data_IF_298578267176
#
_entry.id   IF_298578267176
#
_cell.length_a   1.000
_cell.length_b   1.000
_cell.length_c   1.000
_cell.angle_alpha   90.00
_cell.angle_beta   90.00
_cell.angle_gamma   90.00
#
_symmetry.space_group_name_H-M   'P 1'
#
loop_
_entity.id
_entity.type
_entity.pdbx_description
1 polymer ?
#
# COMPACT_ATOMS: atom_id res chain seq x y z
N UNK A 1 -12.65 15.18 11.31
CA UNK A 1 -11.66 14.12 10.77
C UNK A 1 -11.96 12.82 9.99
N UNK A 2 -11.37 12.36 9.25
CA UNK A 2 -11.54 11.46 8.23
C UNK A 2 -10.14 10.57 9.02
N UNK A 3 -9.93 9.10 8.29
CA UNK A 3 -9.38 8.34 9.07
C UNK A 3 -8.56 8.27 7.88
N UNK A 4 -9.03 8.67 6.28
CA UNK A 4 -8.84 8.76 5.40
C UNK A 4 -7.56 10.35 5.28
N UNK A 5 -6.57 10.14 4.60
CA UNK A 5 -5.74 11.77 4.78
C UNK A 5 -7.07 12.73 3.28
N UNK A 6 -7.66 13.70 3.78
CA UNK A 6 -8.65 14.43 3.54
C UNK A 6 -7.66 15.26 2.45
N UNK A 7 -6.26 16.05 2.95
CA UNK A 7 -5.71 16.38 1.94
C UNK A 7 -5.50 15.92 0.85
N UNK A 8 -5.23 14.64 0.39
CA UNK A 8 -5.27 13.89 -1.29
C UNK A 8 -6.21 14.15 -1.89
N UNK A 9 -7.48 14.04 -1.19
CA UNK A 9 -8.59 14.20 -1.94
C UNK A 9 -9.20 16.26 -1.92
N UNK A 10 -8.94 16.80 -1.32
CA UNK A 10 -9.01 18.41 -1.38
C UNK A 10 -7.94 19.21 -2.13
N UNK A 11 -8.47 20.36 -2.55
CA UNK A 11 -8.14 21.51 -3.32
C UNK A 11 -6.68 21.95 -2.65
N UNK A 12 -6.33 23.05 -3.19
CA UNK A 12 -5.35 23.62 -2.12
C UNK A 12 -5.72 24.85 -1.01
N UNK A 13 -6.82 25.22 -1.23
CA UNK A 13 -8.03 25.86 -0.13
C UNK A 13 -8.79 24.68 1.13
N UNK A 14 -8.10 23.33 0.71
CA UNK A 14 -8.88 22.76 2.00
C UNK A 14 -10.34 21.86 1.21
N UNK A 15 -10.78 22.52 0.17
CA UNK A 15 -12.59 22.04 -0.33
C UNK A 15 -12.30 20.63 -0.64
N UNK A 16 -12.86 19.80 0.08
CA UNK A 16 -12.91 18.50 -0.91
C UNK A 16 -13.40 18.39 -2.37
N UNK A 17 -12.81 18.20 -3.10
CA UNK A 17 -12.73 17.70 -4.43
C UNK A 17 -13.41 16.55 -4.74
N UNK A 18 -12.90 14.88 -4.34
CA UNK A 18 -13.55 13.85 -4.49
C UNK A 18 -13.87 13.57 -3.15
N UNK A 19 -14.59 12.10 -3.17
CA UNK A 19 -15.37 11.65 -1.81
C UNK A 19 -14.29 10.26 -1.70
N UNK A 20 -13.74 10.14 -0.78
CA UNK A 20 -12.71 8.66 -0.51
C UNK A 20 -13.82 7.73 -0.10
N UNK A 21 -13.72 6.72 -0.83
CA UNK A 21 -14.28 5.43 -0.70
C UNK A 21 -13.76 4.25 -0.96
N UNK A 22 -13.19 3.36 -1.65
CA UNK A 22 -12.18 2.29 -1.23
C UNK A 22 -10.61 3.18 -0.77
N UNK A 23 -10.32 2.84 0.31
CA UNK A 23 -9.26 3.50 1.13
C UNK A 23 -8.23 2.14 1.68
N UNK A 24 -6.93 1.85 1.15
CA UNK A 24 -6.71 0.72 1.91
C UNK A 24 -4.90 1.52 2.35
N UNK A 25 -4.72 0.56 2.75
CA UNK A 25 -2.66 0.80 2.94
C UNK A 25 -2.35 -1.02 2.78
N UNK A 26 -1.28 -0.92 2.51
CA UNK A 26 -0.72 -2.04 2.24
C UNK A 26 -0.25 -2.73 3.76
N UNK A 27 -0.63 -3.89 4.30
CA UNK A 27 -0.62 -4.40 5.17
C UNK A 27 0.38 -6.13 5.04
N UNK A 28 0.77 -6.80 5.90
CA UNK A 28 1.03 -8.28 5.64
C UNK A 28 0.43 -9.30 6.20
N UNK A 29 0.18 -10.00 5.12
CA UNK A 29 -0.73 -11.75 5.70
C UNK A 29 0.68 -12.79 5.91
N UNK A 30 0.21 -13.56 6.79
CA UNK A 30 1.14 -14.65 6.87
C UNK A 30 0.68 -15.67 6.84
N UNK A 31 1.10 -17.29 6.74
CA UNK A 31 0.39 -17.99 6.82
C UNK A 31 1.11 -19.07 8.09
N UNK A 32 -0.32 -19.03 9.10
CA UNK A 32 0.65 -19.17 10.74
C UNK A 32 0.47 -20.65 10.80
N UNK A 33 0.06 -21.51 10.19
CA UNK A 33 -0.44 -22.92 9.87
C UNK A 33 1.37 -23.27 9.50
N UNK A 34 1.76 -22.41 8.02
CA UNK A 34 3.15 -22.64 7.40
C UNK A 34 4.23 -22.20 8.25
N UNK A 35 3.78 -21.26 9.28
CA UNK A 35 5.13 -20.41 10.42
C UNK A 35 5.42 -21.25 11.15
N UNK A 36 4.38 -22.22 11.60
CA UNK A 36 4.30 -23.58 12.84
C UNK A 36 5.02 -24.75 12.35
N UNK A 37 4.61 -25.00 11.33
CA UNK A 37 5.28 -25.93 10.09
C UNK A 37 7.14 -25.34 9.85
N UNK A 38 7.30 -24.69 9.89
CA UNK A 38 8.77 -24.07 9.86
C UNK A 38 9.75 -23.54 11.08
N UNK A 39 8.78 -24.19 12.28
CA UNK A 39 9.15 -23.87 13.65
C UNK A 39 9.71 -22.41 13.70
N UNK A 40 8.93 -21.42 12.91
CA UNK A 40 8.31 -20.21 13.23
C UNK A 40 7.16 -19.69 14.50
N UNK A 41 7.73 -18.57 15.11
CA UNK A 41 6.23 -18.23 16.09
C UNK A 41 4.91 -17.75 15.63
N UNK A 42 4.09 -18.39 14.92
CA UNK A 42 2.89 -18.10 14.18
C UNK A 42 1.76 -16.58 15.10
N UNK A 43 2.48 -16.28 16.21
CA UNK A 43 1.77 -14.85 16.69
C UNK A 43 2.45 -14.31 16.38
N UNK A 44 3.60 -14.25 15.74
CA UNK A 44 4.71 -13.28 15.86
C UNK A 44 5.07 -13.15 14.18
N UNK A 45 4.58 -12.23 13.74
CA UNK A 45 4.79 -11.68 11.94
C UNK A 45 5.85 -11.24 11.97
N UNK A 46 6.67 -11.04 11.25
CA UNK A 46 8.44 -10.28 10.70
C UNK A 46 8.01 -8.50 11.20
N UNK A 47 8.80 -8.05 12.32
CA UNK A 47 8.41 -6.78 12.04
C UNK A 47 9.34 -5.97 11.26
N UNK A 48 10.60 -6.34 11.06
CA UNK A 48 11.78 -5.63 10.04
C UNK A 48 11.69 -6.81 8.87
N UNK A 49 12.77 -5.73 7.76
CA UNK A 49 12.60 -6.77 6.37
C UNK A 49 13.82 -7.83 6.40
N UNK A 50 14.65 -7.48 7.78
CA UNK A 50 15.76 -8.51 7.90
C UNK A 50 15.35 -10.01 8.45
N UNK A 51 13.43 -9.52 9.61
CA UNK A 51 13.05 -10.55 9.63
C UNK A 51 12.32 -11.16 8.85
N UNK A 52 11.97 -10.78 7.86
CA UNK A 52 11.09 -11.45 7.11
C UNK A 52 11.69 -11.75 5.69
N UNK A 53 13.01 -11.62 5.57
CA UNK A 53 14.16 -12.50 4.85
C UNK A 53 14.19 -13.59 5.43
N UNK A 54 14.56 -13.64 6.34
CA UNK A 54 14.83 -15.02 7.34
C UNK A 54 13.48 -15.62 7.66
N UNK A 55 12.38 -15.51 7.67
CA UNK A 55 11.06 -15.95 7.74
C UNK A 55 10.50 -16.79 6.34
N UNK A 56 11.12 -15.71 5.51
CA UNK A 56 11.03 -16.51 3.92
C UNK A 56 11.96 -17.61 3.73
N UNK A 57 12.90 -17.88 3.94
CA UNK A 57 14.11 -18.72 3.88
C UNK A 57 13.44 -19.76 4.69
N UNK A 58 13.37 -20.14 5.81
CA UNK A 58 12.74 -20.46 6.80
C UNK A 58 11.65 -21.51 6.04
N UNK A 59 10.47 -20.28 5.84
CA UNK A 59 9.59 -21.24 4.91
C UNK A 59 9.50 -21.86 3.62
N UNK A 60 10.89 -21.22 3.01
CA UNK A 60 11.44 -21.86 1.74
C UNK A 60 11.99 -23.93 1.99
N UNK A 61 12.62 -23.60 3.15
CA UNK A 61 12.81 -24.81 3.78
C UNK A 61 11.90 -25.83 4.13
N UNK A 62 11.37 -25.49 4.72
CA UNK A 62 10.14 -26.01 5.02
C UNK A 62 8.99 -27.23 4.27
N UNK A 63 9.47 -26.40 2.65
CA UNK A 63 8.91 -26.87 1.51
C UNK A 63 7.73 -26.13 0.93
N UNK A 64 7.79 -24.78 1.31
CA UNK A 64 6.69 -23.88 0.39
C UNK A 64 7.34 -23.56 -0.40
N UNK A 65 6.42 -23.49 -1.92
CA UNK A 65 7.30 -23.32 -2.94
C UNK A 65 7.62 -21.40 -3.09
N UNK A 66 7.21 -20.37 -2.64
CA UNK A 66 7.24 -18.91 -2.32
C UNK A 66 7.36 -19.04 -0.57
N UNK A 67 8.26 -18.38 -0.28
CA UNK A 67 8.57 -17.83 1.03
C UNK A 67 8.22 -16.41 0.87
N UNK A 68 8.07 -15.37 0.18
CA UNK A 68 7.42 -13.93 0.28
C UNK A 68 7.15 -13.68 -0.90
N UNK A 69 5.86 -13.21 -1.36
CA UNK A 69 5.54 -12.35 -2.82
C UNK A 69 4.52 -11.05 -2.52
N UNK A 70 5.58 -10.10 -3.29
CA UNK A 70 4.54 -8.58 -2.82
C UNK A 70 3.62 -8.52 -4.44
N UNK A 71 2.14 -7.84 -3.70
CA UNK A 71 1.16 -7.36 -4.74
C UNK A 71 2.25 -5.93 -5.55
N UNK A 72 1.17 -5.29 -5.67
CA UNK A 72 1.48 -3.71 -6.36
C UNK A 72 2.64 -3.20 -6.12
N UNK A 73 3.54 -3.39 -6.50
CA UNK A 73 4.99 -3.27 -6.21
C UNK A 73 5.44 -2.15 -6.46
N UNK A 74 4.77 -1.02 -7.33
CA UNK A 74 5.17 0.17 -7.46
C UNK A 74 4.70 0.65 -6.31
N UNK A 75 4.09 0.31 -5.71
CA UNK A 75 3.11 1.21 -4.50
C UNK A 75 3.28 0.67 -3.22
N UNK A 76 3.65 -0.74 -3.21
CA UNK A 76 4.15 -1.07 -1.99
C UNK A 76 5.73 -1.23 -1.56
N UNK A 77 6.24 -1.37 -2.81
CA UNK A 77 8.11 -1.41 -2.40
C UNK A 77 8.50 0.02 -2.45
N UNK A 78 8.14 1.06 -3.21
CA UNK A 78 8.60 1.69 -3.46
C UNK A 78 8.14 3.26 -2.99
N UNK A 79 6.08 3.39 -2.65
CA UNK A 79 5.81 4.63 -2.25
C UNK A 79 5.42 4.54 -1.17
N UNK A 80 4.57 3.20 -0.49
CA UNK A 80 4.49 3.06 0.72
C UNK A 80 6.09 2.54 1.92
N UNK A 81 7.27 2.21 1.30
CA UNK A 81 8.15 2.00 1.86
C UNK A 81 9.07 2.87 2.04
N UNK A 82 8.79 4.18 0.70
CA UNK A 82 9.34 5.56 1.06
C UNK A 82 8.34 6.29 2.25
N UNK A 83 7.21 6.27 2.32
CA UNK A 83 6.40 6.95 3.37
C UNK A 83 6.83 6.37 4.80
N UNK A 84 6.56 5.09 4.70
CA UNK A 84 7.00 4.27 6.24
C UNK A 84 8.24 4.58 6.85
N UNK A 85 9.45 4.91 5.59
CA UNK A 85 10.70 5.47 6.29
C UNK A 85 11.00 6.67 6.33
N UNK A 86 9.93 7.82 6.38
CA UNK A 86 9.84 9.08 6.48
C UNK A 86 10.75 9.13 4.89
N UNK A 87 10.68 9.14 3.86
CA UNK A 87 11.96 9.56 2.37
C UNK A 87 10.32 9.72 1.64
N UNK A 88 10.95 11.19 0.87
CA UNK A 88 10.14 11.67 -0.01
C UNK A 88 10.00 10.75 -1.38
N UNK A 89 8.82 10.54 -2.10
CA UNK A 89 8.98 10.04 -3.63
C UNK A 89 9.78 11.16 -4.34
N UNK A 90 8.59 12.27 -4.01
CA UNK A 90 9.41 13.61 -5.12
C UNK A 90 9.19 14.65 -4.46
N UNK A 91 9.53 15.79 -4.99
CA UNK A 91 10.25 16.82 -4.28
C UNK A 91 8.68 17.82 -4.25
N UNK A 92 9.24 18.51 -3.58
CA UNK A 92 7.70 19.49 -3.52
C UNK A 92 6.66 18.99 -2.26
N UNK A 93 7.18 18.47 -1.24
CA UNK A 93 6.65 17.49 -0.43
C UNK A 93 5.36 16.40 -1.68
N UNK A 94 5.83 15.71 -2.20
CA UNK A 94 5.36 14.88 -2.97
C UNK A 94 4.65 15.37 -4.02
N UNK A 95 4.58 16.61 -4.90
CA UNK A 95 3.93 17.42 -5.34
C UNK A 95 2.57 18.47 -4.77
N UNK A 96 2.71 18.48 -3.64
CA UNK A 96 1.92 19.29 -3.05
C UNK A 96 1.79 20.79 -3.47
N UNK A 97 3.22 20.85 -3.06
CA UNK A 97 3.51 22.49 -3.20
C UNK A 97 3.71 22.68 -4.66
N UNK A 98 3.73 21.99 -5.84
CA UNK A 98 3.98 22.63 -7.12
C UNK A 98 3.99 21.73 -8.02
N UNK A 99 3.60 22.19 -9.32
CA UNK A 99 3.89 21.43 -10.64
C UNK A 99 5.10 20.53 -11.12
N UNK A 100 6.11 21.15 -10.44
CA UNK A 100 7.51 21.40 -11.02
C UNK A 100 8.31 19.99 -10.10
N UNK A 101 7.68 19.38 -9.30
CA UNK A 101 8.21 18.45 -9.05
C UNK A 101 8.64 17.50 -9.29
N UNK A 102 9.76 17.00 -8.91
CA UNK A 102 10.75 15.98 -9.67
C UNK A 102 11.22 14.47 -8.89
N UNK A 103 10.79 13.46 -9.23
CA UNK A 103 10.96 12.19 -8.58
C UNK A 103 12.28 11.95 -7.56
N UNK A 104 12.45 10.93 -6.84
CA UNK A 104 13.70 11.18 -5.90
C UNK A 104 13.78 9.92 -4.94
N UNK A 105 13.10 9.09 -6.06
CA UNK A 105 12.95 7.37 -4.78
C UNK A 105 13.89 6.91 -5.46
N UNK A 106 15.15 7.44 -6.03
CA UNK A 106 16.68 6.40 -6.34
C UNK A 106 17.31 6.83 -5.41
N UNK A 107 17.63 6.83 -3.81
CA UNK A 107 17.99 7.32 -2.84
C UNK A 107 18.68 6.25 -2.76
N UNK A 108 19.39 6.29 -1.64
CA UNK A 108 20.13 4.89 -1.02
C UNK A 108 19.45 4.21 -0.62
N UNK A 109 18.54 4.59 0.06
CA UNK A 109 17.41 3.38 1.63
C UNK A 109 17.01 3.05 0.11
N UNK A 110 15.94 3.75 -0.36
CA UNK A 110 14.82 2.98 -1.46
C UNK A 110 15.74 2.20 -2.08
N UNK A 111 17.31 2.15 -2.99
CA UNK A 111 17.89 1.30 -3.82
C UNK A 111 18.35 0.04 -3.00
N UNK A 112 18.94 -0.13 -1.33
CA UNK A 112 19.33 -0.95 -0.65
C UNK A 112 18.40 -2.09 -0.27
N UNK A 113 17.04 -1.54 -0.36
CA UNK A 113 15.50 -2.22 -0.26
C UNK A 113 15.21 -3.02 -1.28
N UNK A 114 15.32 -2.77 -2.50
CA UNK A 114 15.30 -3.56 -4.09
C UNK A 114 16.64 -4.20 -4.07
N UNK A 115 17.20 -3.86 -3.78
CA UNK A 115 18.44 -4.76 -3.86
C UNK A 115 18.13 -6.07 -3.19
N UNK A 116 17.78 -5.83 -1.45
CA UNK A 116 17.74 -6.80 -0.33
C UNK A 116 16.52 -7.72 -1.44
N UNK A 117 15.64 -7.34 -2.20
CA UNK A 117 14.40 -7.96 -2.86
C UNK A 117 15.36 -8.60 -3.94
N UNK A 118 16.03 -8.17 -4.52
CA UNK A 118 16.66 -8.50 -5.81
C UNK A 118 17.77 -10.33 -5.32
N UNK A 119 18.48 -9.60 -3.85
CA UNK A 119 18.76 -10.52 -3.48
C UNK A 119 17.89 -12.15 -2.80
N UNK A 120 17.01 -11.80 -2.37
CA UNK A 120 15.89 -13.10 -1.99
C UNK A 120 15.16 -13.18 -3.38
N UNK A 121 15.01 -12.99 -4.31
CA UNK A 121 14.60 -13.24 -5.40
C UNK A 121 15.40 -14.46 -6.03
N UNK A 122 16.43 -13.86 -6.08
CA UNK A 122 17.96 -14.37 -6.59
C UNK A 122 17.72 -15.86 -5.99
N UNK A 123 17.61 -16.04 -4.83
CA UNK A 123 17.55 -17.10 -3.63
C UNK A 123 16.62 -18.18 -4.15
N UNK A 124 15.15 -17.74 -4.50
CA UNK A 124 13.81 -18.02 -4.31
C UNK A 124 12.95 -17.76 -3.04
N UNK A 125 13.60 -16.97 -2.91
CA UNK A 125 12.83 -16.67 -0.77
C UNK A 125 11.82 -15.43 -0.95
N UNK A 126 11.95 -14.70 -2.61
CA UNK A 126 11.10 -13.89 -2.84
C UNK A 126 10.56 -14.58 -4.54
N UNK A 127 9.54 -14.13 -4.63
CA UNK A 127 8.97 -14.57 -6.04
C UNK A 127 8.05 -13.09 -6.28
N UNK A 128 8.38 -13.20 -7.87
CA UNK A 128 6.88 -12.10 -8.29
C UNK A 128 6.41 -12.80 -8.98
N UNK A 129 5.13 -12.28 -9.19
CA UNK A 129 3.91 -13.17 -9.98
C UNK A 129 2.77 -12.12 -10.66
N UNK A 130 3.78 -10.60 -10.62
CA UNK A 130 2.57 -9.65 -11.30
C UNK A 130 2.15 -8.57 -10.90
N UNK A 131 2.08 -7.33 -11.29
CA UNK A 131 1.98 -6.20 -11.40
C UNK A 131 0.89 -5.76 -10.21
N UNK A 132 0.10 -6.60 -10.05
CA UNK A 132 -1.40 -5.92 -9.10
C UNK A 132 -1.35 -7.00 -8.03
N UNK A 133 -2.72 -7.49 -8.14
CA UNK A 133 -2.99 -8.62 -7.13
C UNK A 133 -2.75 -10.06 -7.07
N UNK A 134 -2.20 -10.65 -8.17
CA UNK A 134 -1.88 -11.98 -7.78
C UNK A 134 -0.94 -12.78 -7.23
N UNK A 135 -0.21 -11.63 -6.78
CA UNK A 135 0.69 -12.69 -5.11
C UNK A 135 -0.84 -13.34 -4.31
N UNK A 136 -1.91 -12.56 -4.18
CA UNK A 136 -2.59 -12.39 -3.05
C UNK A 136 -3.23 -14.47 -3.40
N UNK A 137 -3.13 -14.65 -4.39
CA UNK A 137 -4.02 -15.73 -4.46
C UNK A 137 -3.08 -16.64 -5.17
N UNK A 138 -1.84 -16.56 -4.48
CA UNK A 138 -0.53 -17.45 -4.75
C UNK A 138 -0.68 -17.86 -2.87
N UNK A 139 -0.53 -16.41 -2.19
CA UNK A 139 -1.18 -16.56 -0.73
C UNK A 139 -2.16 -17.59 0.19
N UNK A 140 -3.55 -17.14 -0.41
CA UNK A 140 -4.91 -17.85 -0.04
C UNK A 140 -4.89 -19.19 -0.70
N UNK A 141 -4.20 -19.91 -1.45
CA UNK A 141 -3.89 -21.10 -2.30
C UNK A 141 -2.67 -22.04 -1.19
N UNK A 142 -1.82 -21.14 -0.85
CA UNK A 142 -1.28 -21.95 0.05
C UNK A 142 0.38 -21.89 -0.43
N UNK A 143 0.79 -21.09 -1.36
CA UNK A 143 2.14 -21.65 -2.25
C UNK A 143 2.83 -20.19 -1.58
N UNK A 144 2.43 -19.38 -1.36
CA UNK A 144 3.31 -18.35 -0.23
C UNK A 144 3.16 -18.30 1.06
N UNK A 145 4.20 -18.48 1.88
CA UNK A 145 4.09 -18.64 3.27
C UNK A 145 3.58 -16.96 4.21
N UNK A 146 4.08 -15.56 3.07
CA UNK A 146 3.92 -14.34 3.37
C UNK A 146 3.41 -13.89 2.06
N UNK A 147 2.51 -12.70 2.38
CA UNK A 147 2.50 -11.76 1.08
C UNK A 147 2.52 -10.34 2.07
N UNK A 148 2.53 -9.68 0.77
CA UNK A 148 2.24 -8.05 1.28
C UNK A 148 1.27 -7.68 0.20
N UNK A 149 0.08 -7.14 0.55
CA UNK A 149 -0.84 -6.67 -0.58
C UNK A 149 -1.95 -6.03 0.00
N UNK A 150 -2.44 -4.95 -0.63
CA UNK A 150 -3.87 -4.43 -0.28
C UNK A 150 -4.70 -4.84 1.17
N UNK A 151 -4.87 -3.98 2.08
CA UNK A 151 -6.03 -4.28 3.09
C UNK A 151 -7.08 -4.82 2.65
N UNK A 152 -7.92 -4.50 1.88
CA UNK A 152 -8.97 -5.07 0.64
C UNK A 152 -8.97 -6.29 0.61
N UNK A 153 -7.65 -7.04 0.26
CA UNK A 153 -7.19 -8.28 0.15
C UNK A 153 -7.96 -9.34 0.93
N UNK A 154 -8.03 -8.32 2.07
CA UNK A 154 -8.81 -9.87 3.39
C UNK A 154 -10.17 -10.32 3.27
N UNK A 155 -10.99 -9.64 2.63
CA UNK A 155 -12.20 -10.88 2.01
C UNK A 155 -12.27 -11.69 1.61
N UNK A 156 -11.26 -11.51 0.28
CA UNK A 156 -10.57 -13.07 -0.53
C UNK A 156 -10.34 -13.87 0.42
N UNK A 157 -9.05 -13.12 0.33
CA UNK A 157 -7.82 -14.24 1.86
C UNK A 157 -8.80 -14.81 3.25
N UNK A 158 -9.88 -14.57 3.84
CA UNK A 158 -10.98 -14.93 4.60
C UNK A 158 -11.74 -15.87 3.97
N UNK A 159 -12.22 -16.00 2.77
CA UNK A 159 -12.82 -16.60 1.76
C UNK A 159 -12.34 -17.55 1.18
N UNK A 160 -10.74 -17.34 0.99
CA UNK A 160 -10.47 -18.70 -0.16
C UNK A 160 -9.34 -19.33 0.54
N UNK A 161 -8.72 -18.93 1.41
CA UNK A 161 -7.57 -20.11 2.35
C UNK A 161 -8.47 -20.38 3.30
N UNK A 162 -7.73 -21.66 3.15
CA UNK A 162 -7.68 -23.01 4.23
C UNK A 162 -6.94 -23.31 5.55
N UNK A 163 -6.27 -22.57 5.21
CA UNK A 163 -5.41 -22.09 6.68
C UNK A 163 -5.70 -21.29 7.53
N UNK A 164 -4.80 -21.28 8.60
CA UNK A 164 -4.86 -19.88 9.76
C UNK A 164 -3.89 -19.13 9.39
N UNK A 165 -4.50 -17.47 8.78
CA UNK A 165 -3.74 -16.76 8.85
C UNK A 165 -3.32 -15.55 9.48
N UNK A 166 -2.74 -14.43 9.62
CA UNK A 166 -2.39 -13.82 10.44
C UNK A 166 -2.33 -11.99 9.65
N UNK A 167 -2.45 -11.22 10.11
CA UNK A 167 -2.21 -9.77 9.36
C UNK A 167 -0.96 -8.68 10.45
N UNK A 168 -0.26 -8.36 9.96
CA UNK A 168 0.53 -7.52 9.82
C UNK A 168 0.96 -6.60 9.97
N UNK A 169 1.82 -5.45 10.44
CA UNK A 169 2.15 -3.86 9.96
C UNK A 169 2.64 -4.49 8.92
N UNK A 170 3.41 -3.80 8.12
CA UNK A 170 4.40 -3.33 6.95
C UNK A 170 5.95 -3.59 7.96
N UNK A 171 6.92 -4.74 7.45
CA UNK A 171 7.80 -4.55 7.63
C UNK A 171 8.78 -3.06 7.84
N UNK A 172 9.73 -3.02 8.47
CA UNK A 172 10.49 -1.42 8.17
C UNK A 172 12.12 -2.19 8.24
N UNK A 173 12.87 -1.19 7.92
CA UNK A 173 14.39 -0.87 7.92
C UNK A 173 14.87 -0.40 9.05
N UNK A 174 15.13 -1.50 10.22
CA UNK A 174 15.59 -0.53 11.68
C UNK A 174 17.02 0.07 11.36
N UNK A 175 17.91 0.10 9.90
CA UNK A 175 18.85 0.83 10.09
C UNK A 175 18.72 2.29 9.68
N UNK A 176 16.62 2.71 9.53
CA UNK A 176 16.32 4.12 9.69
C UNK A 176 16.00 4.49 10.39
N UNK A 177 16.79 5.89 10.82
CA UNK A 177 16.24 6.30 12.01
C UNK A 177 14.93 6.57 11.99
N UNK A 178 13.82 6.56 13.11
CA UNK A 178 12.76 7.15 13.29
C UNK A 178 11.40 6.40 12.56
N UNK A 179 11.40 5.51 11.64
CA UNK A 179 11.06 4.24 11.31
C UNK A 179 10.45 3.33 12.33
N UNK A 180 9.35 2.89 11.78
CA UNK A 180 8.58 3.40 11.19
C UNK A 180 7.63 4.83 11.53
N UNK A 181 7.20 5.12 10.26
CA UNK A 181 6.41 6.61 10.03
C UNK A 181 5.01 6.22 10.06
N UNK A 182 4.05 6.66 8.61
CA UNK A 182 3.06 6.00 8.64
C UNK A 182 2.90 5.71 7.03
N UNK A 183 1.60 4.93 7.06
CA UNK A 183 1.59 4.53 5.90
C UNK A 183 1.08 5.84 5.11
N UNK A 184 0.87 5.43 3.61
CA UNK A 184 -0.06 6.48 2.51
C UNK A 184 -1.10 5.25 1.90
N UNK A 185 -2.21 5.94 1.89
CA UNK A 185 -3.35 4.82 0.97
C UNK A 185 -3.35 5.15 -0.26
N UNK A 186 -3.82 3.99 -1.15
CA UNK A 186 -4.10 3.63 -1.83
C UNK A 186 -5.77 3.36 -2.19
N UNK A 187 -6.07 3.12 -3.64
CA UNK A 187 -7.62 2.95 -3.77
C UNK A 187 -8.37 3.82 -4.79
N UNK A 188 -9.22 3.98 -4.48
CA UNK A 188 -10.21 5.12 -5.18
C UNK A 188 -11.39 6.01 -4.78
N UNK A 189 -11.14 7.31 -5.02
CA UNK A 189 -12.49 7.93 -4.53
C UNK A 189 -13.66 8.43 -5.96
N UNK A 190 -14.85 8.92 -5.10
CA UNK A 190 -15.74 9.04 -6.21
C UNK A 190 -15.65 11.04 -6.57
N UNK A 191 -16.14 10.53 -7.68
CA UNK A 191 -16.34 12.26 -8.83
C UNK A 191 -17.75 12.26 -8.63
N UNK A 192 -18.00 13.74 -8.95
CA UNK A 192 -19.43 13.94 -9.69
C UNK A 192 -18.72 14.53 -11.14
N UNK A 193 -19.34 14.04 -11.92
CA UNK A 193 -19.17 14.66 -13.52
C UNK A 193 -19.79 15.87 -13.74
N UNK A 194 -19.14 16.98 -14.53
CA UNK A 194 -20.09 17.91 -15.16
C UNK A 194 -21.19 17.82 -16.16
N UNK A 195 -21.98 19.00 -16.09
CA UNK A 195 -22.83 18.67 -17.16
C UNK A 195 -24.12 17.81 -16.89
N UNK A 196 -24.03 17.28 -16.39
CA UNK A 196 -25.59 16.96 -15.79
C UNK A 196 -27.07 18.34 -15.25
N UNK A 197 -28.16 17.61 -15.43
CA UNK A 197 -29.34 17.99 -14.54
C UNK A 197 -29.10 17.98 -12.79
N UNK A 198 -30.26 19.43 -12.79
CA UNK A 198 -29.81 19.24 -10.97
C UNK A 198 -30.48 17.50 -10.12
N UNK A 199 -31.69 17.05 -10.57
CA UNK A 199 -31.70 16.26 -10.14
C UNK A 199 -30.85 15.16 -10.43
N UNK A 200 -30.06 14.69 -11.37
CA UNK A 200 -28.82 14.09 -11.32
C UNK A 200 -27.76 14.36 -10.34
N UNK A 201 -27.47 15.60 -10.25
CA UNK A 201 -26.50 16.38 -9.12
C UNK A 201 -27.37 16.09 -7.67
N UNK A 202 -28.35 16.19 -7.19
CA UNK A 202 -29.16 15.54 -5.90
C UNK A 202 -29.20 14.45 -5.75
N UNK A 203 -29.41 13.55 -6.92
CA UNK A 203 -29.11 12.17 -6.52
C UNK A 203 -27.71 11.77 -6.06
N UNK A 204 -26.90 12.12 -7.53
CA UNK A 204 -25.25 11.88 -6.44
C UNK A 204 -25.04 12.32 -4.82
N UNK A 205 -25.48 13.35 -4.87
CA UNK A 205 -25.03 13.90 -3.50
C UNK A 205 -26.13 13.03 -2.11
N UNK A 206 -26.93 12.69 -2.53
CA UNK A 206 -27.87 11.71 -1.82
C UNK A 206 -27.15 10.22 -1.59
N UNK A 207 -26.46 9.92 -2.30
CA UNK A 207 -25.93 8.65 -2.62
C UNK A 207 -24.25 8.61 -1.76
N UNK A 208 -23.70 10.14 -1.92
CA UNK A 208 -22.45 10.63 -1.73
C UNK A 208 -22.65 10.53 0.17
N UNK A 209 -23.70 11.49 0.68
CA UNK A 209 -24.71 11.08 2.10
C UNK A 209 -24.47 9.89 2.65
N UNK A 210 -25.18 9.07 2.23
CA UNK A 210 -24.83 7.58 2.15
C UNK A 210 -24.33 6.84 2.43
N UNK A 211 -23.20 6.78 1.50
CA UNK A 211 -21.98 6.23 1.59
C UNK A 211 -21.29 6.41 2.82
N UNK A 212 -21.33 8.29 3.04
CA UNK A 212 -20.77 8.71 4.39
C UNK A 212 -21.19 8.29 5.86
N UNK A 213 -22.51 7.58 5.84
CA UNK A 213 -23.12 7.62 7.37
C UNK A 213 -21.88 6.47 7.92
N UNK A 214 -21.99 6.61 9.52
CA UNK A 214 -21.14 5.67 10.09
C UNK A 214 -21.29 4.23 9.69
N UNK A 215 -22.77 4.13 9.67
CA UNK A 215 -23.12 3.05 9.87
C UNK A 215 -22.61 1.85 8.33
N UNK A 216 -22.64 2.82 7.32
CA UNK A 216 -22.29 2.44 6.35
C UNK A 216 -21.09 1.90 5.75
N UNK A 217 -20.14 3.37 6.22
CA UNK A 217 -18.74 3.23 5.81
C UNK A 217 -18.44 1.79 6.96
N UNK A 218 -18.76 1.93 8.37
CA UNK A 218 -18.33 0.63 8.91
C UNK A 218 -18.43 -0.63 8.53
N UNK A 219 -19.80 -1.17 8.16
CA UNK A 219 -20.07 -2.11 7.17
C UNK A 219 -19.32 -2.68 6.22
N UNK A 220 -19.58 -0.68 5.55
CA UNK A 220 -17.95 -1.34 4.16
C UNK A 220 -16.79 -1.87 4.55
N UNK A 221 -16.03 -0.98 5.72
CA UNK A 221 -14.83 -1.37 6.37
C UNK A 221 -15.10 -3.35 6.53
N UNK A 222 -16.12 -3.59 7.58
CA UNK A 222 -16.21 -5.21 7.29
C UNK A 222 -16.00 -5.55 6.91
N UNK A 223 -16.95 -6.17 6.23
CA UNK A 223 -17.30 -6.27 5.15
C UNK A 223 -15.87 -6.66 4.30
N UNK A 224 -15.56 -5.27 4.12
CA UNK A 224 -13.96 -5.73 2.67
C UNK A 224 -13.11 -5.58 3.32
N UNK A 225 -12.66 -4.96 4.34
CA UNK A 225 -11.04 -4.56 5.05
C UNK A 225 -10.35 -3.36 4.24
N UNK A 226 -11.33 -2.37 3.24
CA UNK A 226 -10.79 -1.36 3.36
C UNK A 226 -10.65 -0.74 4.49
N UNK A 227 -10.34 0.42 4.64
CA UNK A 227 -10.16 1.56 5.67
C UNK A 227 -11.56 2.33 5.99
N UNK A 228 -11.99 2.26 7.41
CA UNK A 228 -13.27 3.50 7.59
C UNK A 228 -13.03 4.28 7.26
N UNK A 229 -13.51 5.13 6.22
CA UNK A 229 -13.46 6.67 5.57
C UNK A 229 -13.48 7.42 6.68
N UNK A 230 -14.00 7.43 7.77
CA UNK A 230 -14.34 8.43 9.32
C UNK A 230 -13.60 8.33 10.39
N UNK A 231 -13.68 8.51 11.09
CA UNK A 231 -13.28 8.16 12.65
C UNK A 231 -14.71 7.72 13.22
N UNK A 232 -15.44 8.16 12.84
CA UNK A 232 -16.89 7.34 13.56
C UNK A 232 -17.07 5.94 13.27
N UNK A 233 -16.82 5.96 11.83
CA UNK A 233 -16.85 4.86 11.05
C UNK A 233 -16.16 3.42 12.18
N UNK A 234 -15.08 4.02 12.12
CA UNK A 234 -13.72 3.62 13.31
C UNK A 234 -14.24 2.84 14.62
N UNK A 235 -14.44 4.19 15.16
CA UNK A 235 -15.28 3.77 16.46
C UNK A 235 -16.28 3.23 16.79
N UNK A 236 -17.11 3.31 15.65
CA UNK A 236 -18.56 2.33 15.94
C UNK A 236 -17.85 0.82 15.62
N UNK A 237 -17.00 0.61 15.00
CA UNK A 237 -16.57 -1.12 14.54
C UNK A 237 -16.01 -1.42 16.16
N UNK A 238 -15.10 -0.63 16.03
CA UNK A 238 -14.65 -0.82 17.57
C UNK A 238 -15.67 -0.96 18.97
N UNK A 239 -16.77 0.17 19.05
CA UNK A 239 -18.07 -0.54 19.93
C UNK A 239 -18.78 -1.41 19.23
N UNK A 240 -18.94 -2.34 18.44
CA UNK A 240 -19.69 -3.50 17.94
C UNK A 240 -18.60 -4.76 18.37
N UNK A 241 -17.47 -4.50 18.77
CA UNK A 241 -16.24 -5.80 19.16
C UNK A 241 -15.88 -6.11 17.86
N UNK A 242 -15.96 -5.76 17.09
CA UNK A 242 -15.36 -5.59 15.61
C UNK A 242 -14.18 -6.47 15.39
N UNK A 243 -13.09 -5.80 15.97
CA UNK A 243 -11.54 -6.18 16.31
C UNK A 243 -11.33 -7.42 17.08
N UNK A 244 -12.28 -7.74 18.22
CA UNK A 244 -11.85 -8.32 19.05
C UNK A 244 -11.99 -9.44 18.65
N UNK A 245 -13.42 -9.79 17.45
CA UNK A 245 -13.91 -11.16 16.64
C UNK A 245 -12.86 -11.32 15.62
N UNK A 246 -11.90 -9.86 14.80
CA UNK A 246 -11.37 -10.06 14.04
C UNK A 246 -9.80 -9.90 13.83
N UNK A 247 -9.41 -10.21 14.55
CA UNK A 247 -7.56 -9.46 15.07
C UNK A 247 -6.62 -9.29 13.54
N UNK A 248 -6.24 -8.38 13.79
CA UNK A 248 -5.41 -7.97 12.60
C UNK A 248 -6.07 -6.63 11.41
N UNK A 249 -7.80 -6.96 11.57
CA UNK A 249 -8.60 -6.01 10.56
C UNK A 249 -8.04 -4.52 11.00
N UNK A 250 -7.78 -3.88 12.44
CA UNK A 250 -7.58 -2.67 12.45
C UNK A 250 -5.86 -2.14 11.81
N UNK A 251 -5.19 -3.31 11.44
CA UNK A 251 -3.42 -2.68 10.96
C UNK A 251 -3.42 -2.10 10.28
N UNK A 252 -4.53 -1.40 8.62
CA UNK A 252 -4.00 -0.80 8.24
C UNK A 252 -4.67 0.81 8.70
N UNK A 253 -5.40 0.67 9.65
CA UNK A 253 -5.73 2.21 10.32
C UNK A 253 -4.63 2.59 11.28
N UNK A 254 -4.20 1.34 12.16
CA UNK A 254 -3.15 1.86 13.04
C UNK A 254 -1.64 2.00 11.97
N UNK A 255 -1.72 1.54 11.33
CA UNK A 255 -0.55 2.24 9.96
C UNK A 255 -0.86 3.74 9.14
N UNK A 256 -1.77 3.86 9.20
CA UNK A 256 -2.48 5.26 8.98
C UNK A 256 -2.13 6.57 10.46
N UNK A 257 -2.11 5.47 11.49
CA UNK A 257 -2.79 6.93 12.72
C UNK A 257 -1.13 6.52 13.30
N UNK A 258 0.36 5.35 12.66
CA UNK A 258 0.97 5.52 13.60
C UNK A 258 2.21 6.19 14.43
N UNK A 259 2.11 7.73 12.92
CA UNK A 259 2.66 9.01 14.11
C UNK A 259 2.03 9.94 12.98
N UNK A 260 1.86 11.30 13.27
CA UNK A 260 1.60 12.25 12.38
C UNK A 260 2.27 12.39 11.52
N UNK A 261 1.57 12.73 10.37
CA UNK A 261 1.78 12.68 9.03
C UNK A 261 2.91 13.76 8.38
N UNK A 262 4.40 13.48 8.39
CA UNK A 262 5.05 14.72 7.36
C UNK A 262 4.29 15.56 6.15
N UNK A 263 4.94 16.55 5.53
CA UNK A 263 4.22 17.08 4.69
C UNK A 263 4.60 16.07 3.42
N UNK A 264 5.00 15.44 2.98
CA UNK A 264 5.74 14.39 1.93
C UNK A 264 5.28 12.76 2.37
N UNK A 265 4.92 12.70 3.95
CA UNK A 265 3.62 11.64 3.41
C UNK A 265 2.30 11.23 3.53
N UNK A 266 2.17 12.49 3.44
CA UNK A 266 0.23 12.30 3.02
C UNK A 266 -0.13 11.37 1.98
N UNK A 267 0.24 11.68 1.08
CA UNK A 267 0.45 10.29 -0.37
C UNK A 267 0.59 11.51 -1.37
N UNK A 268 0.57 11.26 -2.38
CA UNK A 268 1.27 12.44 -3.73
C UNK A 268 0.36 13.05 -4.31
N UNK A 269 0.90 13.95 -5.20
CA UNK A 269 0.21 14.97 -6.03
C UNK A 269 0.78 15.34 -7.31
N UNK A 270 1.06 14.07 -8.01
CA UNK A 270 1.88 13.57 -9.21
C UNK A 270 1.05 13.62 -10.56
N UNK A 271 1.60 14.61 -11.49
CA UNK A 271 0.93 14.27 -13.15
C UNK A 271 1.15 12.78 -13.59
N UNK A 272 0.41 12.38 -14.21
CA UNK A 272 0.62 11.17 -14.96
C UNK A 272 0.97 10.30 -14.05
N UNK A 273 0.67 9.63 -12.93
CA UNK A 273 1.06 8.92 -11.52
C UNK A 273 0.71 7.26 -12.09
N UNK A 274 -0.36 7.26 -12.69
CA UNK A 274 -0.77 6.26 -13.58
C UNK A 274 0.34 5.51 -14.98
N UNK A 275 0.93 6.05 -15.33
CA UNK A 275 2.06 6.38 -16.55
C UNK A 275 3.15 6.27 -15.54
N UNK A 276 3.33 6.63 -14.30
CA UNK A 276 4.93 6.71 -13.65
C UNK A 276 4.95 4.98 -13.30
N UNK A 277 3.69 4.98 -12.38
CA UNK A 277 3.51 3.25 -11.85
C UNK A 277 4.09 2.60 -12.70
N UNK A 278 3.39 2.30 -14.15
CA UNK A 278 3.75 1.41 -15.13
C UNK A 278 5.09 1.01 -15.50
N UNK A 279 5.82 2.73 -15.36
CA UNK A 279 7.49 2.85 -15.88
C UNK A 279 8.30 1.93 -14.49
N UNK A 280 7.51 2.32 -13.52
CA UNK A 280 8.11 1.71 -11.83
C UNK A 280 8.26 0.16 -12.35
N UNK A 281 7.00 -0.35 -12.37
CA UNK A 281 6.67 -1.50 -12.71
C UNK A 281 7.51 -2.25 -13.83
N UNK A 282 8.21 -1.69 -14.92
CA UNK A 282 8.64 -2.48 -15.83
C UNK A 282 10.25 -2.11 -15.57
N UNK A 283 10.57 -1.43 -15.13
CA UNK A 283 11.93 -1.47 -14.46
C UNK A 283 12.33 -2.47 -13.51
N UNK A 284 11.53 -2.04 -12.25
CA UNK A 284 11.48 -3.10 -11.57
C UNK A 284 11.54 -5.07 -11.48
N UNK A 285 10.77 -5.28 -13.17
CA UNK A 285 10.28 -6.41 -13.24
C UNK A 285 12.01 -6.79 -14.46
N UNK A 286 12.99 -5.48 -15.05
CA UNK A 286 13.95 -5.44 -15.15
C UNK A 286 15.08 -6.26 -14.31
N UNK A 287 14.92 -6.23 -13.10
CA UNK A 287 15.51 -6.16 -12.02
C UNK A 287 15.02 -7.87 -10.91
N UNK A 288 13.84 -8.05 -11.58
CA UNK A 288 13.74 -9.25 -10.99
C UNK A 288 14.53 -10.59 -12.03
N UNK A 289 14.41 -9.92 -13.10
CA UNK A 289 14.88 -10.55 -14.62
C UNK A 289 16.00 -11.06 -14.62
N UNK A 290 16.58 -10.04 -13.61
CA UNK A 290 18.46 -9.72 -13.46
C UNK A 290 19.07 -9.15 -15.14
N UNK A 291 18.07 -8.28 -15.97
CA UNK A 291 18.19 -7.15 -16.28
C UNK A 291 19.21 -6.26 -16.79
N UNK A 292 19.15 -5.58 -15.28
CA UNK A 292 19.44 -4.93 -14.79
C UNK A 292 19.71 -4.85 -13.60
N UNK A 293 20.07 -3.73 -12.48
CA UNK A 293 20.73 -3.85 -11.06
C UNK A 293 19.76 -2.86 -10.62
N UNK A 294 19.51 -2.83 -9.21
CA UNK A 294 18.51 -1.88 -8.78
C UNK A 294 18.74 -0.40 -8.55
N UNK A 295 19.90 -0.07 -8.61
CA UNK A 295 20.56 1.27 -9.11
C UNK A 295 19.85 1.80 -10.60
N UNK A 296 20.29 0.93 -11.47
CA UNK A 296 20.11 1.56 -12.99
C UNK A 296 18.38 1.28 -12.67
N UNK A 297 17.70 0.76 -12.62
CA UNK A 297 16.25 0.67 -12.34
C UNK A 297 15.64 1.64 -11.94
N UNK A 298 15.93 2.10 -10.97
CA UNK A 298 15.54 3.44 -10.26
C UNK A 298 15.70 4.62 -10.45
N UNK A 299 17.17 4.67 -11.72
CA UNK A 299 17.33 5.73 -12.09
C UNK A 299 17.15 5.93 -13.31
N UNK A 300 16.91 4.72 -13.76
CA UNK A 300 15.61 4.89 -15.68
C UNK A 300 14.42 5.24 -14.46
N UNK A 301 13.54 4.28 -13.65
CA UNK A 301 12.34 4.75 -13.34
C UNK A 301 12.15 6.41 -13.29
N UNK A 302 12.82 6.86 -12.58
CA UNK A 302 13.15 8.46 -12.30
C UNK A 302 13.13 9.46 -13.66
N UNK A 303 14.06 9.02 -13.86
CA UNK A 303 14.74 9.85 -15.70
C UNK A 303 13.35 9.61 -16.07
N UNK A 304 12.59 8.99 -16.81
CA UNK A 304 11.19 8.21 -17.32
C UNK A 304 10.16 9.13 -16.47
N UNK A 305 10.03 8.84 -15.57
CA UNK A 305 8.92 9.63 -14.94
C UNK A 305 9.06 11.00 -14.75
N UNK A 306 9.91 12.00 -14.98
CA UNK A 306 10.59 13.03 -14.76
C UNK A 306 10.30 13.48 -15.89
N UNK A 307 10.07 12.54 -16.95
CA UNK A 307 9.84 13.47 -18.31
C UNK A 307 8.17 13.54 -18.59
N UNK A 308 7.96 12.30 -17.60
CA UNK A 308 6.27 12.63 -17.69
C UNK A 308 5.42 13.92 -16.65
N UNK A 309 6.15 14.38 -15.88
CA UNK A 309 5.85 15.38 -15.24
C UNK A 309 6.43 16.63 -15.43
N UNK A 310 7.52 16.62 -16.70
CA UNK A 310 8.09 18.18 -17.06
C UNK A 310 6.21 18.30 -18.11
N UNK A 311 6.08 17.18 -19.16
CA UNK A 311 4.92 16.94 -20.10
C UNK A 311 3.27 17.34 -19.11
N UNK A 312 3.30 16.92 -18.08
CA UNK A 312 2.03 17.26 -17.52
C UNK A 312 2.14 19.13 -17.18
N UNK A 313 3.42 18.99 -16.55
CA UNK A 313 3.06 20.99 -16.00
C UNK A 313 3.38 21.55 -17.09
N UNK A 314 3.80 21.27 -18.44
CA UNK A 314 3.31 22.00 -19.35
C UNK A 314 2.00 22.32 -19.93
N UNK A 315 1.02 21.09 -19.85
CA UNK A 315 -0.66 21.14 -20.09
C UNK A 315 -1.43 22.22 -19.05
N UNK A 316 -0.98 22.06 -17.96
CA UNK A 316 -1.42 22.85 -16.90
C UNK A 316 -0.84 24.17 -16.54
N UNK A 317 0.17 24.78 -17.22
CA UNK A 317 0.23 26.05 -17.46
C UNK A 317 -0.29 27.00 -18.67
#
# INVERSE_FOLDING_TARGET
SDVCSSDLYSDASGHLISQPFNSSTPVLYYNKDAFKKAGLNPDQPPKTWQELAKDADALRKAGLSCGYASGWQGWIQIENFSAWHALPVASKNNGFDGTDAVLEFNKPVQVRHIQMLEEMNKKGDFTYFGRKDESTAKFYNGDCGITTASSGSLADIKHYAKFNFGVGMMPYDESVPNAPQNAIIGGASLWVMKGKDANTYKGAAEFMQFLAQPEIAAEWHQKTGYLPITTAAYELSKQQGFYDKNPGADIATRQMLNKDPLPFTKGMRLGNMPQIRTIVDEELEGVWTGKQSPQAALDSAVKRGNELLRRFEQQVK
#
